data_IF_612949621585
#
_entry.id   IF_612949621585
#
_cell.length_a   1.000
_cell.length_b   1.000
_cell.length_c   1.000
_cell.angle_alpha   90.00
_cell.angle_beta   90.00
_cell.angle_gamma   90.00
#
_symmetry.space_group_name_H-M   'P 1'
#
loop_
_entity.id
_entity.type
_entity.pdbx_description
1 polymer ?
#
# COMPACT_ATOMS: atom_id res chain seq x y z
N UNK A 1 -4.68 -18.15 6.87
CA UNK A 1 -3.23 -17.96 7.16
C UNK A 1 -2.06 -18.79 6.66
N UNK A 2 -1.17 -18.15 6.37
CA UNK A 2 -0.12 -18.37 5.70
C UNK A 2 0.46 -18.69 6.70
N UNK A 3 0.84 -20.30 6.77
CA UNK A 3 2.03 -20.87 8.40
C UNK A 3 3.25 -19.99 7.35
N UNK A 4 3.26 -19.10 9.54
CA UNK A 4 4.88 -18.61 9.46
C UNK A 4 5.76 -19.59 9.12
N UNK A 5 6.62 -19.98 8.38
CA UNK A 5 7.68 -20.39 8.39
C UNK A 5 8.82 -19.91 8.69
N UNK A 6 9.69 -20.04 9.75
CA UNK A 6 10.77 -19.13 10.32
C UNK A 6 11.98 -19.34 9.47
N UNK A 7 12.88 -18.69 8.83
CA UNK A 7 13.70 -18.84 8.21
C UNK A 7 14.58 -19.80 9.16
N UNK A 8 15.60 -20.16 8.65
CA UNK A 8 16.78 -20.70 9.09
C UNK A 8 17.94 -19.51 9.44
N UNK A 9 18.58 -19.51 10.18
CA UNK A 9 19.97 -18.90 10.49
C UNK A 9 21.13 -19.59 9.64
N UNK A 10 20.91 -19.26 8.41
CA UNK A 10 22.30 -19.20 7.93
C UNK A 10 23.69 -18.42 8.75
N UNK A 11 24.36 -19.37 9.16
CA UNK A 11 25.53 -19.46 9.80
C UNK A 11 27.03 -19.55 9.15
N UNK A 12 27.73 -18.79 8.84
CA UNK A 12 28.06 -18.63 7.49
C UNK A 12 29.67 -19.49 7.57
N UNK A 13 30.51 -20.35 6.87
CA UNK A 13 31.69 -21.11 7.62
C UNK A 13 32.36 -20.79 8.29
N UNK A 14 32.59 -19.23 7.89
CA UNK A 14 34.01 -19.08 8.77
C UNK A 14 33.44 -18.69 9.92
N UNK A 15 32.56 -18.63 10.51
CA UNK A 15 32.09 -18.64 12.16
C UNK A 15 32.95 -19.92 12.73
N UNK A 16 32.19 -20.82 12.01
CA UNK A 16 32.83 -22.37 12.25
C UNK A 16 33.69 -22.69 12.55
N UNK A 17 34.84 -22.19 11.15
CA UNK A 17 36.38 -22.06 11.32
C UNK A 17 37.19 -21.26 11.89
N UNK A 18 36.57 -20.30 12.52
CA UNK A 18 37.06 -19.31 13.73
C UNK A 18 37.12 -19.72 15.42
N UNK A 19 35.63 -20.54 15.49
CA UNK A 19 35.52 -21.14 16.80
C UNK A 19 36.70 -22.47 16.96
N UNK A 20 36.78 -23.15 15.70
CA UNK A 20 37.76 -24.57 15.62
C UNK A 20 39.03 -24.02 15.72
N UNK A 21 39.49 -22.98 15.11
CA UNK A 21 40.61 -22.86 15.54
C UNK A 21 40.93 -21.64 16.61
N UNK A 22 39.79 -21.21 17.25
CA UNK A 22 40.34 -20.89 18.68
C UNK A 22 40.31 -22.22 19.64
N UNK A 23 39.16 -23.06 19.60
CA UNK A 23 39.84 -24.30 20.22
C UNK A 23 40.44 -24.89 19.89
N UNK A 24 41.66 -24.89 18.75
CA UNK A 24 42.64 -25.67 18.73
C UNK A 24 43.88 -24.41 19.20
N UNK A 25 43.89 -23.62 19.09
CA UNK A 25 44.92 -22.55 19.80
C UNK A 25 44.52 -22.85 21.04
N UNK A 26 43.39 -22.91 21.51
CA UNK A 26 43.84 -22.63 23.39
C UNK A 26 44.20 -24.21 23.92
N UNK A 27 43.57 -25.09 23.04
CA UNK A 27 43.98 -26.30 23.63
C UNK A 27 45.36 -26.62 23.59
N UNK A 28 46.15 -26.10 22.11
CA UNK A 28 47.40 -26.23 21.94
C UNK A 28 48.54 -25.60 22.99
N UNK A 29 48.04 -24.23 23.36
CA UNK A 29 48.65 -23.27 24.34
C UNK A 29 48.87 -24.21 25.75
N UNK A 30 47.68 -24.90 25.85
CA UNK A 30 47.36 -25.31 27.16
C UNK A 30 47.91 -26.81 27.43
N UNK A 31 47.99 -27.45 26.68
CA UNK A 31 49.03 -28.63 26.60
C UNK A 31 50.36 -27.88 26.13
N UNK A 32 51.46 -27.02 25.89
CA UNK A 32 52.28 -26.71 26.01
C UNK A 32 52.77 -25.74 27.47
N UNK A 33 51.96 -25.18 27.89
CA UNK A 33 52.56 -24.96 29.65
C UNK A 33 52.12 -25.59 30.23
N UNK A 34 50.89 -26.24 30.45
CA UNK A 34 50.51 -27.61 31.56
C UNK A 34 50.24 -29.42 31.41
N UNK A 35 50.88 -29.24 30.42
CA UNK A 35 50.41 -31.05 29.81
C UNK A 35 49.34 -31.23 29.90
N UNK A 36 49.39 -32.39 30.08
CA UNK A 36 48.12 -33.09 30.34
C UNK A 36 46.54 -32.00 31.28
N UNK A 37 47.15 -31.33 32.20
CA UNK A 37 46.38 -30.61 33.13
C UNK A 37 45.66 -29.35 32.44
N UNK A 38 46.49 -29.56 30.81
CA UNK A 38 45.79 -28.26 29.98
C UNK A 38 44.59 -28.92 29.49
N UNK A 39 44.45 -30.15 29.19
CA UNK A 39 43.26 -30.54 28.44
C UNK A 39 42.15 -30.07 29.81
N UNK A 40 42.35 -30.54 31.14
CA UNK A 40 41.06 -30.57 31.31
C UNK A 40 40.77 -29.15 32.02
N UNK A 41 41.67 -28.24 32.20
CA UNK A 41 41.50 -26.65 32.04
C UNK A 41 41.13 -26.17 30.77
N UNK A 42 41.13 -26.64 29.25
CA UNK A 42 40.32 -26.63 28.06
C UNK A 42 39.42 -27.00 28.39
N UNK A 43 38.95 -28.13 28.59
CA UNK A 43 37.37 -28.62 28.64
C UNK A 43 36.46 -27.07 29.89
N UNK A 44 36.80 -26.99 31.15
CA UNK A 44 36.35 -26.22 31.44
C UNK A 44 36.41 -24.58 30.92
N UNK A 45 36.97 -24.60 29.83
CA UNK A 45 37.22 -23.26 29.42
C UNK A 45 35.89 -23.23 28.38
N UNK A 46 35.67 -23.95 27.62
CA UNK A 46 35.13 -24.34 26.62
C UNK A 46 33.14 -24.11 27.18
N UNK A 47 33.38 -25.30 28.23
CA UNK A 47 31.82 -25.27 29.06
C UNK A 47 31.86 -23.80 29.16
N UNK A 48 32.39 -23.32 29.93
CA UNK A 48 31.97 -21.82 30.38
C UNK A 48 32.02 -20.49 29.07
N UNK A 49 32.80 -21.21 27.92
CA UNK A 49 32.97 -20.42 26.45
C UNK A 49 31.11 -20.62 25.83
N UNK A 50 31.05 -21.60 25.68
CA UNK A 50 29.65 -22.34 25.24
C UNK A 50 28.67 -20.95 25.36
N UNK A 51 28.25 -20.66 26.80
CA UNK A 51 27.65 -20.00 27.06
C UNK A 51 27.22 -18.35 27.08
N UNK A 52 29.06 -18.25 26.63
CA UNK A 52 29.40 -16.72 25.75
C UNK A 52 29.58 -16.43 24.54
N UNK A 53 29.54 -17.49 23.87
CA UNK A 53 29.68 -17.50 22.43
C UNK A 53 28.35 -18.39 21.76
N UNK A 54 27.02 -18.50 22.48
CA UNK A 54 25.93 -18.74 21.75
C UNK A 54 25.18 -17.64 21.94
N UNK A 55 23.62 -17.83 21.00
CA UNK A 55 22.91 -16.88 21.61
C UNK A 55 21.76 -17.40 21.24
N UNK A 56 20.86 -17.66 22.31
CA UNK A 56 19.63 -18.30 22.27
C UNK A 56 18.62 -17.16 21.56
N UNK A 57 17.91 -17.40 20.52
CA UNK A 57 16.66 -16.30 19.97
C UNK A 57 15.78 -16.70 20.13
N UNK A 58 14.78 -16.41 20.64
CA UNK A 58 13.34 -17.01 20.74
C UNK A 58 12.47 -16.92 19.59
N UNK A 59 11.52 -17.93 20.22
CA UNK A 59 10.28 -17.60 18.68
C UNK A 59 10.07 -16.83 18.18
N UNK A 60 10.03 -16.43 16.48
CA UNK A 60 9.15 -15.47 16.58
C UNK A 60 10.07 -14.13 16.99
N UNK A 61 11.10 -14.09 16.73
CA UNK A 61 12.47 -12.76 16.87
C UNK A 61 13.58 -13.42 16.35
N UNK A 62 14.06 -12.03 15.74
CA UNK A 62 15.45 -12.01 14.92
C UNK A 62 16.28 -11.16 15.87
N UNK A 63 17.78 -11.25 15.69
CA UNK A 63 18.79 -10.38 16.30
C UNK A 63 20.03 -10.29 15.44
N UNK A 64 20.13 -8.61 15.51
CA UNK A 64 21.00 -8.38 14.47
C UNK A 64 22.43 -8.80 15.47
N UNK A 65 23.32 -8.87 14.39
CA UNK A 65 24.65 -9.18 15.20
C UNK A 65 26.12 -8.24 14.01
N UNK A 66 26.55 -7.89 14.75
CA UNK A 66 27.97 -7.17 13.66
C UNK A 66 29.28 -7.57 14.33
N UNK A 67 29.90 -7.86 13.02
CA UNK A 67 31.49 -8.17 13.28
C UNK A 67 31.73 -6.72 13.19
N UNK A 68 32.79 -6.76 14.29
CA UNK A 68 33.50 -5.49 14.67
C UNK A 68 34.92 -5.06 13.59
N UNK A 69 34.92 -6.06 13.45
CA UNK A 69 36.37 -6.11 12.43
C UNK A 69 36.37 -5.94 11.03
N UNK A 70 34.93 -6.51 10.31
CA UNK A 70 34.70 -6.73 8.72
C UNK A 70 33.32 -5.80 8.39
N UNK A 71 32.85 -5.25 9.54
CA UNK A 71 31.79 -4.16 9.71
C UNK A 71 30.37 -5.07 9.13
N UNK A 72 30.65 -6.29 8.73
CA UNK A 72 29.17 -6.57 8.19
C UNK A 72 28.55 -7.18 8.86
N UNK A 73 26.86 -7.29 8.98
CA UNK A 73 25.96 -7.33 9.65
C UNK A 73 25.28 -8.82 9.00
N UNK A 74 24.61 -9.58 9.89
CA UNK A 74 24.10 -11.06 9.91
C UNK A 74 22.96 -11.17 11.07
N UNK A 75 21.82 -11.69 10.62
CA UNK A 75 20.86 -11.75 11.53
C UNK A 75 20.91 -13.40 11.56
N UNK A 76 20.59 -13.38 13.13
CA UNK A 76 20.33 -14.87 13.86
C UNK A 76 18.65 -14.81 13.84
N UNK A 77 18.01 -16.15 13.27
CA UNK A 77 16.55 -16.42 13.62
C UNK A 77 16.18 -17.23 14.56
N UNK A 78 15.60 -17.67 15.28
CA UNK A 78 14.91 -18.54 16.24
C UNK A 78 15.58 -20.07 16.29
N UNK A 79 16.50 -19.65 17.27
CA UNK A 79 17.51 -20.93 18.11
C UNK A 79 18.59 -20.86 18.58
N UNK A 80 19.54 -21.80 18.62
CA UNK A 80 20.69 -21.68 19.41
C UNK A 80 21.49 -21.48 18.38
N UNK A 81 22.17 -20.23 18.14
CA UNK A 81 23.12 -19.82 17.11
C UNK A 81 24.77 -19.58 17.94
N UNK A 82 25.83 -19.70 17.24
CA UNK A 82 26.91 -19.47 17.61
C UNK A 82 27.46 -17.83 16.84
N UNK A 83 28.64 -17.46 17.79
CA UNK A 83 28.35 -15.85 17.76
C UNK A 83 30.27 -15.71 18.20
N UNK A 84 30.52 -15.09 17.17
CA UNK A 84 32.42 -15.02 17.56
C UNK A 84 32.64 -13.88 18.42
N UNK A 85 33.63 -13.87 19.45
CA UNK A 85 34.34 -12.88 20.39
C UNK A 85 34.16 -11.34 19.80
N UNK A 86 34.43 -11.42 19.17
CA UNK A 86 34.53 -9.84 18.23
C UNK A 86 33.37 -9.65 17.56
N UNK A 87 32.15 -10.26 17.69
CA UNK A 87 30.92 -9.54 17.25
C UNK A 87 30.04 -9.66 18.08
N UNK A 88 29.65 -7.84 18.01
CA UNK A 88 28.62 -7.33 18.99
C UNK A 88 26.96 -7.80 18.73
N UNK A 89 26.22 -7.90 19.32
CA UNK A 89 24.78 -8.37 19.68
C UNK A 89 24.08 -6.86 19.73
N UNK A 90 23.02 -6.28 18.73
CA UNK A 90 22.32 -5.53 18.49
C UNK A 90 21.39 -5.79 20.17
N UNK A 91 21.26 -3.95 20.40
CA UNK A 91 20.46 -3.95 21.65
C UNK A 91 19.07 -4.81 22.47
N UNK A 92 18.47 -4.89 21.08
CA UNK A 92 16.77 -5.24 21.14
C UNK A 92 16.98 -6.51 19.67
N UNK A 93 15.98 -7.37 20.40
CA UNK A 93 15.41 -8.63 19.67
C UNK A 93 14.02 -8.16 19.01
N UNK A 94 14.23 -8.33 17.66
CA UNK A 94 13.25 -7.63 16.53
C UNK A 94 11.99 -8.93 16.50
N UNK A 95 10.97 -8.59 17.09
CA UNK A 95 9.85 -9.27 17.19
C UNK A 95 9.09 -9.71 16.25
N UNK A 96 9.33 -10.26 14.96
CA UNK A 96 8.54 -10.79 14.14
C UNK A 96 7.26 -10.45 13.11
N UNK A 97 6.62 -10.85 14.73
CA UNK A 97 5.14 -10.86 14.58
C UNK A 97 4.51 -9.75 14.69
N UNK A 98 5.06 -8.21 14.85
CA UNK A 98 4.82 -6.80 14.63
C UNK A 98 3.80 -6.57 13.53
N UNK A 99 2.88 -6.39 13.60
CA UNK A 99 2.20 -5.81 12.75
C UNK A 99 2.19 -4.11 12.87
N UNK A 100 2.53 -3.51 12.03
CA UNK A 100 2.25 -1.58 11.72
C UNK A 100 0.77 -2.04 10.72
N UNK A 101 -0.54 -1.49 12.03
CA UNK A 101 -1.85 -1.05 11.26
C UNK A 101 -2.45 -0.12 11.43
N UNK A 102 -3.17 -0.20 10.55
CA UNK A 102 -3.97 1.50 10.33
C UNK A 102 -5.26 1.35 9.47
N UNK A 103 -6.19 2.16 10.29
CA UNK A 103 -7.35 2.39 9.15
C UNK A 103 -7.61 4.36 8.92
N UNK A 104 -6.90 4.60 8.15
CA UNK A 104 -7.08 6.15 7.75
C UNK A 104 -8.61 6.68 7.09
N UNK A 105 -9.26 7.67 7.32
CA UNK A 105 -10.38 7.87 6.79
C UNK A 105 -10.08 9.52 6.02
N UNK A 106 -10.02 9.23 5.07
CA UNK A 106 -9.43 10.69 4.24
C UNK A 106 -10.66 11.14 3.17
N UNK A 107 -10.31 12.52 2.89
CA UNK A 107 -11.64 12.89 1.99
C UNK A 107 -10.44 13.54 0.53
N UNK A 108 -10.74 12.86 -0.67
CA UNK A 108 -10.14 13.25 -1.71
C UNK A 108 -11.38 14.56 -2.25
N UNK A 109 -10.54 14.78 -3.52
CA UNK A 109 -11.37 15.66 -4.59
C UNK A 109 -11.33 14.80 -5.92
N UNK A 110 -12.25 14.59 -6.37
CA UNK A 110 -12.80 13.59 -7.63
C UNK A 110 -12.97 14.98 -8.97
N UNK A 111 -12.82 14.64 -10.06
CA UNK A 111 -13.44 15.69 -11.05
C UNK A 111 -14.97 16.24 -10.94
N UNK A 112 -15.58 15.79 -9.91
CA UNK A 112 -16.89 16.49 -9.51
C UNK A 112 -17.35 16.88 -8.52
N UNK A 113 -16.79 15.75 -7.61
CA UNK A 113 -17.42 15.73 -5.90
C UNK A 113 -16.16 15.67 -4.62
N UNK A 114 -16.53 15.54 -3.69
CA UNK A 114 -15.53 15.34 -3.02
C UNK A 114 -16.14 14.13 -2.27
N UNK A 115 -14.82 13.18 -1.68
CA UNK A 115 -15.29 11.80 -1.91
C UNK A 115 -14.27 11.44 -0.35
N UNK A 116 -15.18 11.03 0.86
CA UNK A 116 -14.61 10.21 1.70
C UNK A 116 -14.11 8.79 1.29
N UNK A 117 -13.33 8.52 2.14
CA UNK A 117 -12.64 7.03 2.06
C UNK A 117 -11.90 6.78 3.02
N UNK A 118 -12.09 4.81 2.80
CA UNK A 118 -11.49 4.28 4.26
C UNK A 118 -10.71 3.26 3.48
N UNK A 119 -9.61 3.42 4.15
CA UNK A 119 -8.75 2.03 4.05
C UNK A 119 -7.90 1.81 4.77
N UNK A 120 -7.58 0.40 4.72
CA UNK A 120 -6.89 -0.23 5.78
C UNK A 120 -5.16 -0.60 5.36
N UNK A 121 -4.09 -0.86 6.24
CA UNK A 121 -2.96 -1.27 5.56
C UNK A 121 -2.33 -2.02 6.92
N UNK A 122 -1.80 -3.00 6.26
CA UNK A 122 -0.40 -3.83 7.52
C UNK A 122 0.95 -3.67 6.72
N UNK A 123 1.44 -3.35 7.69
CA UNK A 123 2.92 -3.46 7.30
C UNK A 123 3.70 -4.43 8.28
N UNK A 124 4.17 -5.30 7.98
CA UNK A 124 5.18 -6.28 8.23
C UNK A 124 6.07 -6.01 8.03
N UNK A 125 7.03 -6.96 8.85
CA UNK A 125 8.88 -6.97 8.41
C UNK A 125 8.85 -8.12 7.42
N UNK A 126 9.50 -8.13 6.57
CA UNK A 126 9.86 -9.34 5.83
C UNK A 126 10.75 -10.24 6.03
N UNK A 127 10.49 -11.32 6.01
CA UNK A 127 11.55 -12.49 6.42
C UNK A 127 10.93 -13.93 5.21
N UNK A 128 10.67 -13.67 4.22
CA UNK A 128 10.61 -14.28 3.44
C UNK A 128 11.32 -14.32 2.13
N UNK A 129 11.64 -15.32 1.29
CA UNK A 129 12.45 -15.09 0.14
C UNK A 129 14.09 -15.04 0.48
N UNK A 130 14.25 -14.70 -1.08
CA UNK A 130 15.86 -15.14 -0.87
C UNK A 130 17.10 -14.61 0.04
N UNK A 131 16.93 -13.46 0.34
CA UNK A 131 17.68 -12.81 1.19
C UNK A 131 16.66 -12.41 2.51
N UNK A 132 16.06 -13.17 3.74
CA UNK A 132 15.52 -12.52 4.57
C UNK A 132 16.17 -11.96 5.58
N UNK A 133 17.58 -11.97 5.81
CA UNK A 133 18.85 -11.32 6.90
C UNK A 133 18.71 -9.85 6.45
N UNK A 134 18.75 -9.83 5.14
CA UNK A 134 19.08 -8.74 4.90
C UNK A 134 17.42 -7.21 5.04
N UNK A 135 16.56 -8.10 4.55
CA UNK A 135 15.40 -7.73 4.70
C UNK A 135 14.82 -7.01 6.40
N UNK A 136 15.09 -7.99 7.22
CA UNK A 136 15.17 -7.71 8.59
C UNK A 136 15.81 -6.63 9.16
N UNK A 137 17.10 -6.43 8.30
CA UNK A 137 18.47 -5.05 8.36
C UNK A 137 18.15 -3.76 8.38
N UNK A 138 17.43 -4.14 6.95
CA UNK A 138 16.42 -2.64 6.48
C UNK A 138 15.58 -2.73 7.02
N UNK A 139 14.22 -3.22 7.70
CA UNK A 139 13.46 -2.91 8.45
C UNK A 139 13.72 -2.47 10.32
N UNK A 140 14.71 -2.68 10.26
CA UNK A 140 15.74 -2.31 12.25
C UNK A 140 16.19 -1.14 12.03
N UNK A 141 16.38 -1.02 10.34
CA UNK A 141 17.23 0.60 10.56
C UNK A 141 16.15 1.84 10.06
N UNK A 142 15.17 1.92 10.16
CA UNK A 142 13.84 2.72 10.72
C UNK A 142 13.57 2.80 11.67
N UNK A 143 12.97 3.84 12.43
CA UNK A 143 11.73 3.87 13.46
C UNK A 143 10.73 3.08 12.90
N UNK A 144 9.49 2.02 13.52
CA UNK A 144 8.42 1.42 12.91
C UNK A 144 7.32 2.85 12.47
N UNK A 145 7.70 3.63 13.94
CA UNK A 145 6.41 4.77 13.26
C UNK A 145 6.76 5.42 11.90
N UNK A 146 8.35 5.95 11.39
CA UNK A 146 8.31 6.19 10.47
C UNK A 146 7.97 5.86 8.93
N UNK A 147 8.63 4.05 8.94
CA UNK A 147 7.66 3.32 8.30
C UNK A 147 6.12 3.49 7.82
N UNK A 148 5.71 3.28 8.99
CA UNK A 148 4.38 3.55 8.84
C UNK A 148 3.67 4.54 8.53
N UNK A 149 4.24 6.22 8.82
CA UNK A 149 3.74 7.41 8.55
C UNK A 149 4.25 7.33 6.45
N UNK A 150 5.30 6.70 6.58
CA UNK A 150 5.51 6.92 4.69
C UNK A 150 5.09 6.19 4.13
N UNK A 151 4.58 4.85 4.96
CA UNK A 151 3.69 3.64 3.96
C UNK A 151 2.09 4.56 3.73
N UNK A 152 1.48 5.46 4.78
CA UNK A 152 0.27 5.72 4.79
C UNK A 152 0.45 7.13 3.77
N UNK A 153 1.45 7.81 3.98
CA UNK A 153 1.76 8.71 2.79
C UNK A 153 1.51 8.12 1.05
N UNK A 154 2.26 7.32 0.98
CA UNK A 154 2.52 6.45 -0.53
C UNK A 154 0.84 6.17 -0.94
N UNK A 155 0.40 5.24 0.10
CA UNK A 155 -1.02 4.85 -0.18
C UNK A 155 -2.23 5.97 -0.53
N UNK A 156 -1.79 7.49 0.41
CA UNK A 156 -2.88 8.72 0.14
C UNK A 156 -2.67 9.66 -1.30
N UNK A 157 -1.52 8.98 -1.30
CA UNK A 157 -0.81 9.82 -2.52
C UNK A 157 -1.94 9.24 -4.06
N UNK A 158 -1.18 7.67 -3.60
CA UNK A 158 -2.33 6.69 -4.77
C UNK A 158 -3.55 7.07 -5.26
N UNK A 159 -3.98 7.40 -3.70
CA UNK A 159 -5.43 7.22 -3.62
C UNK A 159 -5.73 8.82 -4.60
N UNK A 160 -5.45 9.93 -4.10
CA UNK A 160 -5.15 11.37 -4.64
C UNK A 160 -5.29 11.24 -5.70
N UNK A 161 -4.33 10.56 -6.46
CA UNK A 161 -3.85 10.95 -7.52
C UNK A 161 -5.09 10.08 -8.64
N UNK A 162 -5.29 8.84 -8.14
CA UNK A 162 -6.23 8.20 -8.71
C UNK A 162 -8.00 8.71 -9.39
N UNK A 163 -8.13 9.38 -7.75
CA UNK A 163 -9.61 10.33 -7.73
C UNK A 163 -9.46 11.18 -8.23
N UNK A 164 -8.44 11.89 -8.27
CA UNK A 164 -8.38 13.91 -8.80
C UNK A 164 -8.88 13.74 -10.41
N UNK A 165 -8.82 12.72 -11.29
CA UNK A 165 -8.63 12.34 -12.76
C UNK A 165 -10.07 11.76 -12.98
N UNK A 166 -11.12 11.15 -12.18
CA UNK A 166 -12.14 10.40 -11.97
C UNK A 166 -13.11 11.12 -11.85
N UNK A 167 -14.43 10.89 -12.34
CA UNK A 167 -16.00 11.22 -12.15
C UNK A 167 -16.48 10.31 -10.95
N UNK A 168 -16.89 11.28 -9.96
CA UNK A 168 -17.23 10.43 -8.73
C UNK A 168 -18.26 9.22 -8.44
N UNK A 169 -18.84 9.11 -9.42
CA UNK A 169 -19.84 7.96 -9.42
C UNK A 169 -19.11 6.52 -10.33
N UNK A 170 -18.27 6.67 -10.94
CA UNK A 170 -17.18 5.82 -10.97
C UNK A 170 -16.04 5.50 -9.59
N UNK A 171 -15.84 5.85 -8.86
CA UNK A 171 -15.01 5.90 -7.43
C UNK A 171 -16.21 4.93 -6.61
N UNK A 172 -17.00 4.66 -6.95
CA UNK A 172 -18.15 4.07 -5.38
C UNK A 172 -17.36 2.39 -5.73
N UNK A 173 -17.05 2.27 -6.97
CA UNK A 173 -16.96 0.79 -6.62
C UNK A 173 -15.04 0.25 -6.04
N UNK A 174 -15.46 -0.15 -4.74
CA UNK A 174 -13.83 -0.44 -4.47
C UNK A 174 -13.01 -1.65 -4.46
N UNK A 175 -13.77 -2.00 -5.56
CA UNK A 175 -12.91 -3.72 -5.47
C UNK A 175 -12.27 -2.93 -6.92
N UNK A 176 -12.76 -2.31 -7.79
CA UNK A 176 -12.15 -1.28 -9.11
C UNK A 176 -10.90 -0.85 -8.60
N UNK A 177 -11.14 -0.21 -7.82
CA UNK A 177 -10.27 1.17 -7.43
C UNK A 177 -9.02 0.19 -6.36
N UNK A 178 -9.02 -0.87 -5.51
CA UNK A 178 -8.09 -1.88 -5.02
C UNK A 178 -8.05 -2.32 -6.40
N UNK A 179 -8.06 -3.15 -7.27
CA UNK A 179 -7.46 -3.54 -8.58
C UNK A 179 -6.63 -2.41 -9.29
N UNK A 180 -6.82 -1.11 -9.60
CA UNK A 180 -6.13 0.03 -10.22
C UNK A 180 -5.29 0.52 -9.27
N UNK A 181 -5.49 0.87 -8.21
CA UNK A 181 -4.22 1.77 -6.71
C UNK A 181 -3.70 0.52 -6.64
N UNK A 182 -4.14 -0.13 -6.00
CA UNK A 182 -2.85 -1.32 -5.50
C UNK A 182 -2.26 -2.09 -6.08
N UNK A 183 -3.32 -2.82 -6.93
CA UNK A 183 -3.24 -4.01 -7.37
C UNK A 183 -2.70 -4.37 -8.57
N UNK A 184 -2.30 -3.42 -9.76
CA UNK A 184 -1.83 -2.75 -10.70
C UNK A 184 -0.93 -2.34 -11.19
N UNK A 185 -0.04 -1.96 -12.23
CA UNK A 185 0.12 -0.88 -13.12
C UNK A 185 1.32 0.04 -11.70
N UNK A 186 1.87 1.27 -11.87
CA UNK A 186 2.45 2.10 -11.44
C UNK A 186 1.70 2.01 -9.75
N UNK A 187 0.87 2.07 -9.10
CA UNK A 187 0.57 1.36 -7.84
C UNK A 187 1.13 0.32 -7.11
N UNK A 188 1.22 -0.78 -7.98
CA UNK A 188 1.73 -1.96 -7.77
C UNK A 188 3.49 -1.94 -7.50
N UNK A 189 3.73 -1.40 -8.47
CA UNK A 189 5.34 -0.81 -8.62
C UNK A 189 5.48 -0.24 -7.20
N UNK A 190 5.23 1.20 -7.16
CA UNK A 190 5.44 1.52 -6.26
C UNK A 190 5.55 0.95 -4.32
N UNK A 191 4.28 0.42 -4.51
CA UNK A 191 3.96 -0.22 -2.97
C UNK A 191 5.57 -1.63 -3.04
N UNK A 192 5.65 -2.39 -4.22
CA UNK A 192 6.76 -3.36 -4.70
C UNK A 192 8.63 -2.57 -3.93
N UNK A 193 8.40 -1.25 -4.51
CA UNK A 193 9.77 -0.22 -4.42
C UNK A 193 9.64 -0.20 -2.82
N UNK A 194 8.88 0.30 -2.11
CA UNK A 194 8.65 0.82 -0.96
C UNK A 194 8.40 -0.58 0.26
N UNK A 195 8.50 -1.79 -0.23
CA UNK A 195 8.26 -3.25 -0.03
C UNK A 195 10.13 -3.26 0.51
N UNK A 196 10.57 -3.26 -0.76
CA UNK A 196 12.36 -3.43 -1.30
C UNK A 196 12.99 -2.42 -0.48
N UNK A 197 12.44 -1.58 -0.36
CA UNK A 197 13.62 0.00 0.68
C UNK A 197 13.37 -0.27 1.72
N UNK A 198 12.42 -0.79 2.45
CA UNK A 198 12.14 -1.03 3.76
C UNK A 198 12.56 -2.53 4.47
N UNK A 199 12.57 -3.46 3.87
CA UNK A 199 12.69 -4.94 3.47
C UNK A 199 10.82 -5.35 4.56
N UNK A 200 10.16 -4.92 3.59
CA UNK A 200 8.86 -5.02 4.63
C UNK A 200 7.63 -6.11 3.77
N UNK A 201 6.79 -6.30 4.05
CA UNK A 201 5.71 -6.63 3.35
C UNK A 201 4.18 -5.68 3.61
N UNK A 202 3.53 -5.34 2.50
CA UNK A 202 2.44 -4.23 2.64
C UNK A 202 1.59 -5.20 2.44
N UNK A 203 0.26 -4.95 2.96
CA UNK A 203 -1.16 -4.96 2.71
C UNK A 203 -1.83 -4.08 2.76
N UNK A 204 -2.25 -3.81 1.51
CA UNK A 204 -3.11 -2.28 1.75
C UNK A 204 -4.41 -2.71 0.88
N UNK A 205 -5.73 -2.25 1.63
CA UNK A 205 -7.00 -2.37 0.89
C UNK A 205 -7.66 -0.79 1.34
N UNK A 206 -8.47 -0.55 0.40
CA UNK A 206 -10.09 0.11 0.43
C UNK A 206 -11.11 -0.97 0.42
N UNK A 207 -11.38 -0.32 2.13
CA UNK A 207 -12.62 -0.41 2.79
C UNK A 207 -13.81 -0.05 2.52
N UNK A 208 -14.03 1.09 2.15
CA UNK A 208 -15.54 2.07 1.55
C UNK A 208 -14.78 3.54 0.60
N UNK A 209 -15.62 3.88 0.39
CA UNK A 209 -15.64 5.06 -0.66
C UNK A 209 -16.57 5.33 -1.41
N UNK A 210 -17.45 6.59 -0.53
CA UNK A 210 -18.64 7.40 -0.95
C UNK A 210 -18.61 8.73 -0.67
N UNK A 211 -19.76 9.10 -1.32
CA UNK A 211 -19.52 11.25 -1.44
C UNK A 211 -19.69 11.33 0.42
N UNK A 212 -18.39 12.79 0.88
CA UNK A 212 -18.68 13.01 1.85
C UNK A 212 -20.26 13.73 1.96
N UNK A 213 -20.53 13.61 3.36
CA UNK A 213 -21.86 14.25 3.55
C UNK A 213 -22.21 15.25 3.49
N UNK A 214 -21.35 16.74 2.92
CA UNK A 214 -22.18 17.56 2.73
C UNK A 214 -22.18 17.66 1.23
N UNK A 215 -21.30 16.77 0.39
CA UNK A 215 -21.72 16.84 -1.15
C UNK A 215 -22.91 15.70 -1.06
N UNK A 216 -22.97 14.77 -0.62
CA UNK A 216 -24.09 13.74 -0.90
C UNK A 216 -25.43 15.08 -0.19
N UNK A 217 -25.45 15.74 0.59
CA UNK A 217 -26.46 16.46 0.81
C UNK A 217 -27.13 17.54 -0.37
N UNK A 218 -26.03 18.13 -0.85
CA UNK A 218 -26.01 18.65 -2.26
C UNK A 218 -26.51 17.75 -3.50
N UNK A 219 -26.39 16.56 -3.50
CA UNK A 219 -27.07 15.74 -4.68
C UNK A 219 -28.35 15.05 -4.16
N UNK A 220 -28.80 15.60 -2.54
CA UNK A 220 -29.74 14.80 -2.21
C UNK A 220 -31.05 16.22 -2.89
N UNK A 221 -30.66 17.05 -2.51
CA UNK A 221 -31.24 18.46 -2.79
C UNK A 221 -31.06 18.61 -4.06
N UNK A 222 -30.17 18.37 -5.30
CA UNK A 222 -30.47 18.67 -6.64
C UNK A 222 -31.85 17.39 -6.99
N UNK A 223 -31.28 16.17 -6.67
CA UNK A 223 -32.02 14.90 -7.08
C UNK A 223 -33.57 15.13 -7.15
N UNK A 224 -34.00 15.61 -5.92
CA UNK A 224 -35.44 16.33 -5.60
C UNK A 224 -35.67 17.66 -6.26
N UNK A 225 -35.00 18.94 -6.91
CA UNK A 225 -35.41 19.59 -7.79
C UNK A 225 -35.85 19.32 -9.43
N UNK A 226 -37.22 20.13 -9.43
CA UNK A 226 -37.37 19.67 -11.09
C UNK A 226 -36.61 20.66 -12.27
N UNK A 227 -35.81 21.06 -11.88
CA UNK A 227 -34.74 22.35 -12.57
C UNK A 227 -33.81 22.79 -12.18
N UNK A 228 -32.84 23.28 -12.43
CA UNK A 228 -31.50 24.06 -12.45
C UNK A 228 -31.92 25.33 -11.66
N UNK A 229 -32.65 26.01 -11.64
CA UNK A 229 -33.71 26.97 -11.14
C UNK A 229 -33.85 26.95 -9.81
N UNK A 230 -34.63 25.65 -9.63
CA UNK A 230 -35.04 25.23 -8.36
C UNK A 230 -33.90 24.72 -7.56
N UNK A 231 -33.22 23.92 -8.12
CA UNK A 231 -32.04 23.40 -7.31
C UNK A 231 -30.99 24.13 -6.81
N UNK A 232 -30.70 25.62 -7.65
CA UNK A 232 -29.88 26.41 -6.72
C UNK A 232 -30.55 27.38 -6.06
N UNK A 233 -32.57 27.80 -5.98
CA UNK A 233 -32.79 28.04 -4.90
C UNK A 233 -32.70 27.42 -3.38
N UNK A 234 -33.07 26.35 -3.82
CA UNK A 234 -33.13 24.72 -3.04
C UNK A 234 -31.90 24.91 -1.76
N UNK A 235 -30.68 25.23 -2.81
CA UNK A 235 -29.30 25.45 -2.35
C UNK A 235 -28.97 26.62 -1.20
N UNK A 236 -29.23 27.12 -1.77
CA UNK A 236 -29.35 28.79 -1.26
C UNK A 236 -30.33 28.53 0.52
N UNK A 237 -31.80 28.25 0.25
CA UNK A 237 -32.60 27.64 0.81
C UNK A 237 -31.37 26.73 2.21
N UNK A 238 -30.99 26.05 1.69
CA UNK A 238 -30.41 24.75 2.91
C UNK A 238 -28.73 25.02 3.42
N UNK A 239 -28.40 27.21 3.19
CA UNK A 239 -27.56 27.58 3.66
C UNK A 239 -26.06 28.00 2.69
N UNK A 240 -26.04 27.70 1.33
CA UNK A 240 -25.07 27.75 0.41
C UNK A 240 -25.19 29.00 0.40
N UNK A 241 -24.43 30.17 -0.35
CA UNK A 241 -24.22 31.25 -0.86
C UNK A 241 -24.69 30.92 -2.56
N UNK A 242 -25.14 32.05 -2.82
CA UNK A 242 -25.94 32.19 -4.99
C UNK A 242 -24.44 31.84 -5.37
N UNK A 243 -23.38 32.09 -5.33
CA UNK A 243 -22.05 32.20 -5.76
C UNK A 243 -21.61 30.16 -5.85
N UNK A 244 -21.87 29.49 -4.87
CA UNK A 244 -21.86 28.32 -4.17
C UNK A 244 -22.88 27.24 -4.90
N UNK A 245 -24.10 27.73 -4.75
CA UNK A 245 -25.22 26.88 -5.39
C UNK A 245 -25.15 27.02 -6.80
N UNK A 246 -24.18 27.95 -7.77
CA UNK A 246 -24.31 27.90 -9.01
C UNK A 246 -23.18 26.98 -9.54
N UNK A 247 -21.80 26.95 -8.59
CA UNK A 247 -20.87 26.28 -8.88
C UNK A 247 -21.08 24.87 -8.16
N UNK A 248 -21.89 23.93 -7.54
CA UNK A 248 -22.31 23.22 -6.65
C UNK A 248 -23.27 22.23 -8.08
N UNK A 249 -24.24 22.97 -8.77
CA UNK A 249 -24.95 22.56 -9.54
C UNK A 249 -24.35 22.32 -10.66
N UNK A 250 -22.86 23.45 -11.20
CA UNK A 250 -22.17 22.77 -12.31
C UNK A 250 -21.49 21.65 -12.26
N UNK A 251 -21.12 21.51 -11.13
CA UNK A 251 -20.11 20.71 -10.67
C UNK A 251 -20.66 19.12 -10.85
N UNK A 252 -21.31 18.76 -10.09
CA UNK A 252 -22.06 17.59 -10.12
C UNK A 252 -22.95 17.52 -11.31
N UNK A 253 -22.32 15.94 -12.07
CA UNK A 253 -23.47 15.37 -12.60
C UNK A 253 -24.58 15.34 -12.45
N UNK A 254 -25.41 16.04 -13.31
CA UNK A 254 -26.47 16.10 -12.72
C UNK A 254 -27.48 14.73 -13.10
N UNK A 255 -28.18 14.48 -12.22
CA UNK A 255 -29.17 13.16 -13.20
C UNK A 255 -29.65 13.59 -14.14
N UNK A 256 -30.00 12.16 -14.89
CA UNK A 256 -30.42 12.54 -16.20
C UNK A 256 -32.20 13.09 -16.12
N UNK A 257 -33.05 13.08 -14.80
CA UNK A 257 -34.13 13.28 -14.82
C UNK A 257 -34.15 15.03 -14.66
N UNK A 258 -33.22 15.58 -14.49
CA UNK A 258 -33.22 17.33 -14.62
C UNK A 258 -32.77 17.00 -15.67
N UNK A 259 -32.09 16.57 -17.02
CA UNK A 259 -31.35 16.87 -17.90
C UNK A 259 -32.35 16.55 -19.08
N UNK A 260 -33.74 15.35 -18.93
CA UNK A 260 -34.76 15.82 -19.63
C UNK A 260 -35.85 16.75 -19.41
N UNK A 261 -35.59 16.96 -18.13
CA UNK A 261 -36.71 18.33 -18.17
C UNK A 261 -36.15 19.52 -18.87
N UNK A 262 -34.66 19.81 -18.58
CA UNK A 262 -34.63 20.91 -19.28
C UNK A 262 -34.76 20.71 -20.79
N UNK A 263 -34.53 19.56 -21.89
CA UNK A 263 -34.84 19.09 -22.69
C UNK A 263 -36.19 19.63 -23.10
N UNK A 264 -36.77 19.11 -22.19
CA UNK A 264 -38.46 19.37 -22.26
C UNK A 264 -38.91 20.49 -21.73
N UNK A 265 -38.48 21.41 -21.08
CA UNK A 265 -38.60 22.98 -20.76
C UNK A 265 -38.29 23.88 -21.78
N UNK A 266 -37.00 23.38 -22.64
CA UNK A 266 -36.87 24.13 -23.30
C UNK A 266 -37.79 24.00 -24.88
N UNK A 267 -37.94 22.93 -24.65
CA UNK A 267 -39.07 22.73 -26.07
C UNK A 267 -40.19 23.30 -26.07
N UNK A 268 -40.72 23.35 -25.14
CA UNK A 268 -42.12 24.10 -24.19
C UNK A 268 -41.75 25.33 -24.06
N UNK A 269 -41.03 26.33 -23.55
CA UNK A 269 -40.97 27.85 -23.92
C UNK A 269 -40.03 28.01 -25.21
N UNK A 270 -39.50 27.61 -25.89
CA UNK A 270 -39.61 27.88 -27.30
C UNK A 270 -40.67 27.26 -28.23
N UNK A 271 -41.59 27.71 -28.48
CA UNK A 271 -42.77 27.72 -29.09
C UNK A 271 -42.18 27.20 -30.41
N UNK A 272 -43.20 26.01 -30.68
CA UNK A 272 -42.99 24.96 -31.60
C UNK A 272 -43.04 25.11 -33.59
N UNK A 273 -42.13 26.18 -33.57
CA UNK A 273 -42.07 26.80 -35.20
C UNK A 273 -40.48 26.46 -35.63
N UNK A 274 -39.77 26.09 -34.83
CA UNK A 274 -38.01 26.07 -35.47
C UNK A 274 -37.26 24.28 -35.64
N UNK A 275 -38.27 23.71 -34.40
CA UNK A 275 -37.24 22.19 -34.01
C UNK A 275 -37.11 21.42 -35.66
N UNK A 276 -37.79 21.64 -37.11
CA UNK A 276 -37.04 20.80 -37.85
C UNK A 276 -35.51 21.57 -38.69
N UNK A 277 -34.80 22.30 -38.28
CA UNK A 277 -33.41 22.54 -37.85
C UNK A 277 -32.27 22.27 -36.83
N UNK A 278 -32.97 21.84 -36.01
CA UNK A 278 -31.94 21.15 -35.02
C UNK A 278 -32.07 19.74 -34.36
N UNK A 279 -32.74 19.27 -35.42
CA UNK A 279 -32.46 17.80 -35.75
C UNK A 279 -31.52 16.74 -36.15
N UNK A 280 -30.44 17.69 -36.85
CA UNK A 280 -29.13 17.34 -37.43
C UNK A 280 -27.62 17.53 -36.36
N UNK A 281 -28.10 18.10 -35.11
CA UNK A 281 -26.42 17.80 -34.89
C UNK A 281 -26.40 16.63 -33.57
N UNK A 282 -27.29 16.39 -32.74
CA UNK A 282 -27.18 15.36 -31.39
C UNK A 282 -28.22 14.16 -32.17
N UNK A 283 -28.04 13.24 -32.87
CA UNK A 283 -28.66 11.80 -33.09
C UNK A 283 -28.51 10.88 -34.32
N UNK A 284 -27.30 10.33 -34.88
CA UNK A 284 -27.18 8.93 -35.06
C UNK A 284 -26.63 9.10 -36.88
N UNK A 285 -26.03 8.57 -37.37
CA UNK A 285 -25.92 7.64 -38.12
C UNK A 285 -24.87 6.55 -37.89
N UNK A 286 -25.44 5.60 -37.32
CA UNK A 286 -25.11 4.10 -36.98
C UNK A 286 -26.86 3.60 -37.89
N UNK A 287 -26.23 2.64 -38.97
CA UNK A 287 -27.41 1.20 -39.36
C UNK A 287 -28.57 1.42 -40.02
N UNK A 288 -28.79 1.29 -40.40
CA UNK A 288 -29.40 0.09 -41.19
C UNK A 288 -29.85 -0.15 -42.97
N UNK A 289 -29.12 -1.47 -43.13
CA UNK A 289 -29.52 -2.06 -45.04
C UNK A 289 -31.02 -1.97 -45.51
N UNK A 290 -31.36 -1.32 -46.86
CA UNK A 290 -32.37 -2.06 -47.54
C UNK A 290 -31.38 -2.18 -48.33
N UNK A 291 -31.79 -2.81 -49.44
CA UNK A 291 -31.79 -3.35 -50.86
C UNK A 291 -32.59 -2.76 -51.76
N UNK A 292 -31.50 -2.28 -53.12
CA UNK A 292 -32.36 -2.77 -54.36
C UNK A 292 -31.31 -2.97 -55.46
N UNK A 293 -31.21 -3.82 -56.25
CA UNK A 293 -30.39 -4.06 -57.42
C UNK A 293 -30.16 -3.29 -58.71
N UNK A 294 -29.18 -2.60 -59.25
CA UNK A 294 -28.86 -2.27 -60.50
C UNK A 294 -27.86 -2.24 -61.13
N UNK A 295 -26.76 -3.22 -62.00
CA UNK A 295 -26.05 -2.86 -62.86
C UNK A 295 -25.82 -1.67 -63.78
N UNK A 296 -24.38 -1.97 -64.05
CA UNK A 296 -23.66 -0.76 -65.47
C UNK A 296 -22.74 -0.02 -64.73
N UNK A 297 -22.01 0.53 -64.87
CA UNK A 297 -21.03 -0.67 -65.95
C UNK A 297 -19.87 0.69 -66.87
N UNK A 298 -18.47 0.42 -66.88
CA UNK A 298 -17.94 1.32 -67.73
C UNK A 298 -17.49 2.61 -67.10
N UNK A 299 -16.41 3.36 -66.98
CA UNK A 299 -14.93 3.01 -68.02
C UNK A 299 -14.13 3.37 -67.15
#
# INVERSE_FOLDING_TARGET
>A
MAHLTMPRTNTPKEVYGGLLLLAVLTVAILLWLLGFWGVIIALAIFILAINSYTEEVPAFHAQIILNAWTKKQRVLFQGLNFVLPWESRSMEKIDLRVELHDVPEETYPSEDAMMDVRYVYTIRPNFSGDNPGTNIILYATYEPNAIKMEGRALFSMLLSDHYRVRPSDQLRNKNEINKLVFAEGHGKDAIAEFEQEHGVDVMVKLEDSDFNAETQKARDIIAKAKSIGEAKTKLVEAGYSHEEAEKVVKMLNLPDSVRENIINVQAEVRGLEKLERFSTIIGGLGGDDHSSSKKGGKK
#
